data_IF_408905154929
#
_entry.id   IF_408905154929
#
_cell.length_a   1.000
_cell.length_b   1.000
_cell.length_c   1.000
_cell.angle_alpha   90.00
_cell.angle_beta   90.00
_cell.angle_gamma   90.00
#
_symmetry.space_group_name_H-M   'P 1'
#
loop_
_entity.id
_entity.type
_entity.pdbx_description
1 polymer ?
#
# COMPACT_ATOMS: atom_id res chain seq x y z
N UNK A 1 -30.93 8.65 -5.89
CA UNK A 1 -31.50 7.35 -6.80
C UNK A 1 -30.93 7.39 -8.16
N UNK A 2 -30.28 6.19 -8.14
CA UNK A 2 -29.56 6.05 -9.46
C UNK A 2 -30.82 5.76 -10.41
N UNK A 3 -31.17 6.83 -11.58
CA UNK A 3 -32.70 5.86 -11.92
C UNK A 3 -32.62 4.73 -13.43
N UNK A 4 -33.41 4.25 -13.77
CA UNK A 4 -33.33 3.36 -14.37
C UNK A 4 -32.59 2.94 -15.71
N UNK A 5 -32.74 4.33 -16.39
CA UNK A 5 -31.65 4.46 -17.80
C UNK A 5 -30.52 3.78 -17.21
N UNK A 6 -29.44 4.15 -16.32
CA UNK A 6 -28.13 3.82 -15.99
C UNK A 6 -28.23 2.13 -15.71
N UNK A 7 -28.74 1.75 -15.07
CA UNK A 7 -29.34 0.42 -14.87
C UNK A 7 -28.98 -0.42 -15.72
N UNK A 8 -30.25 -0.27 -16.68
CA UNK A 8 -30.55 -0.94 -18.33
C UNK A 8 -29.43 -0.82 -18.76
N UNK A 9 -28.50 -0.46 -18.97
CA UNK A 9 -27.33 0.10 -19.29
C UNK A 9 -26.00 -1.00 -18.92
N UNK A 10 -25.61 -0.68 -17.31
CA UNK A 10 -25.03 -1.66 -16.90
C UNK A 10 -25.08 -2.65 -16.82
N UNK A 11 -26.46 -3.41 -16.76
CA UNK A 11 -26.74 -4.48 -17.36
C UNK A 11 -26.49 -5.19 -18.68
N UNK A 12 -26.64 -4.67 -19.84
CA UNK A 12 -26.25 -4.73 -21.24
C UNK A 12 -24.78 -4.91 -21.16
N UNK A 13 -24.16 -4.20 -20.72
CA UNK A 13 -23.00 -4.71 -20.43
C UNK A 13 -22.31 -5.82 -19.96
N UNK A 14 -22.67 -5.76 -19.03
CA UNK A 14 -22.36 -7.05 -18.12
C UNK A 14 -22.59 -8.11 -18.17
N UNK A 15 -24.12 -8.26 -19.11
CA UNK A 15 -24.25 -9.57 -19.98
C UNK A 15 -23.41 -9.75 -21.30
N UNK A 16 -22.89 -8.71 -21.93
CA UNK A 16 -21.89 -8.57 -23.06
C UNK A 16 -20.12 -9.18 -22.18
N UNK A 17 -20.13 -8.73 -21.09
CA UNK A 17 -18.83 -9.17 -20.84
C UNK A 17 -18.86 -10.35 -20.05
N UNK A 18 -19.96 -10.83 -19.60
CA UNK A 18 -20.09 -12.33 -19.31
C UNK A 18 -20.47 -13.57 -20.50
N UNK A 19 -20.44 -12.94 -21.85
CA UNK A 19 -20.34 -13.78 -22.91
C UNK A 19 -18.69 -14.29 -23.12
N UNK A 20 -17.80 -13.68 -22.16
CA UNK A 20 -16.48 -14.53 -22.45
C UNK A 20 -15.89 -14.61 -21.42
N UNK A 21 -15.24 -15.69 -20.78
CA UNK A 21 -13.97 -15.68 -19.25
C UNK A 21 -12.83 -14.35 -19.68
N UNK A 22 -11.89 -14.29 -19.30
CA UNK A 22 -10.75 -13.48 -19.12
C UNK A 22 -9.83 -13.57 -20.01
N UNK A 23 -9.48 -15.01 -20.55
CA UNK A 23 -8.68 -15.38 -21.49
C UNK A 23 -9.28 -14.88 -23.18
N UNK A 24 -10.42 -15.04 -22.88
CA UNK A 24 -11.55 -15.08 -24.05
C UNK A 24 -11.47 -13.48 -24.49
N UNK A 25 -11.60 -12.20 -23.40
CA UNK A 25 -11.70 -11.21 -23.61
C UNK A 25 -9.88 -10.45 -23.92
N UNK A 26 -9.27 -11.08 -23.04
CA UNK A 26 -8.11 -10.76 -23.13
C UNK A 26 -7.51 -10.98 -24.70
N UNK A 27 -7.91 -12.35 -25.22
CA UNK A 27 -7.26 -12.64 -26.68
C UNK A 27 -7.97 -11.69 -27.37
N UNK A 28 -8.92 -11.11 -27.51
CA UNK A 28 -10.07 -9.60 -28.57
C UNK A 28 -8.99 -8.80 -28.22
N UNK A 29 -8.62 -8.13 -26.99
CA UNK A 29 -8.50 -6.99 -26.87
C UNK A 29 -6.95 -6.66 -27.13
N UNK A 30 -5.95 -7.92 -27.30
CA UNK A 30 -4.76 -7.65 -27.54
C UNK A 30 -4.70 -8.33 -28.94
N UNK A 31 -5.60 -7.96 -30.00
CA UNK A 31 -5.79 -9.01 -31.20
C UNK A 31 -4.76 -7.55 -32.12
N UNK A 32 -3.64 -8.06 -32.68
CA UNK A 32 -3.14 -7.34 -33.58
C UNK A 32 -1.94 -6.68 -32.27
N UNK A 33 -2.09 -6.61 -31.31
CA UNK A 33 -0.70 -7.01 -30.26
C UNK A 33 0.60 -7.34 -30.31
N UNK A 34 1.42 -6.95 -29.86
CA UNK A 34 2.89 -7.93 -30.41
C UNK A 34 3.90 -7.22 -28.99
N UNK A 35 4.40 -8.26 -28.41
CA UNK A 35 5.97 -7.58 -27.44
C UNK A 35 5.03 -6.65 -26.12
N UNK A 36 5.41 -5.72 -25.62
CA UNK A 36 5.56 -4.95 -24.63
C UNK A 36 4.07 -4.20 -25.00
N UNK A 37 3.45 -4.18 -26.33
CA UNK A 37 1.91 -3.93 -25.70
C UNK A 37 1.05 -5.11 -26.07
N UNK A 38 1.16 -5.92 -25.68
CA UNK A 38 0.17 -7.29 -25.73
C UNK A 38 0.70 -7.26 -24.22
N UNK A 39 1.89 -7.68 -23.68
CA UNK A 39 2.52 -7.47 -21.95
C UNK A 39 1.63 -6.63 -21.38
N UNK A 40 1.17 -5.14 -21.66
CA UNK A 40 1.05 -4.07 -21.09
C UNK A 40 -0.54 -4.63 -20.72
N UNK A 41 -1.32 -5.15 -21.61
CA UNK A 41 -2.96 -5.00 -22.09
C UNK A 41 -3.30 -6.24 -21.33
N UNK A 42 -2.11 -7.40 -21.08
CA UNK A 42 -2.81 -8.88 -20.67
C UNK A 42 -2.43 -8.46 -18.96
N UNK A 43 -1.32 -7.72 -18.41
CA UNK A 43 -0.92 -7.32 -17.01
C UNK A 43 -1.65 -6.29 -16.67
N UNK A 44 -2.36 -5.44 -17.07
CA UNK A 44 -2.82 -4.32 -16.44
C UNK A 44 -2.56 -3.10 -16.86
N UNK A 45 -0.69 -3.04 -17.26
CA UNK A 45 0.38 -1.77 -17.13
C UNK A 45 0.44 -1.21 -18.32
N UNK A 46 -0.04 0.59 -18.12
CA UNK A 46 0.97 1.31 -19.45
C UNK A 46 2.42 0.66 -19.75
N UNK A 47 1.75 0.89 -21.34
CA UNK A 47 3.06 -0.14 -22.40
C UNK A 47 4.58 0.42 -21.18
N UNK A 48 4.63 1.80 -21.43
CA UNK A 48 5.92 2.20 -20.72
C UNK A 48 6.47 2.09 -19.41
N UNK A 49 5.75 1.68 -18.65
CA UNK A 49 5.99 0.63 -17.61
C UNK A 49 6.24 -0.59 -17.48
N UNK A 50 6.18 -1.01 -18.53
CA UNK A 50 6.35 -2.20 -19.07
C UNK A 50 7.83 -2.41 -19.55
N UNK A 51 8.22 -1.48 -20.36
CA UNK A 51 9.73 -1.25 -20.92
C UNK A 51 10.42 -0.55 -19.55
N UNK A 52 9.69 0.55 -18.45
CA UNK A 52 10.62 0.59 -17.62
C UNK A 52 11.29 -0.73 -16.64
N UNK A 53 10.22 -1.56 -16.46
CA UNK A 53 10.42 -2.51 -15.80
C UNK A 53 11.72 -3.65 -16.46
N UNK A 54 11.61 -3.97 -17.78
CA UNK A 54 12.49 -4.25 -18.54
C UNK A 54 13.67 -3.99 -18.66
N UNK A 55 14.10 -2.46 -18.54
CA UNK A 55 15.47 -1.99 -18.70
C UNK A 55 15.99 -2.19 -17.24
N UNK A 56 15.03 -1.86 -16.46
CA UNK A 56 15.60 -1.96 -14.78
C UNK A 56 16.01 -3.55 -14.70
N UNK A 57 15.58 -4.47 -15.23
CA UNK A 57 15.98 -5.73 -15.32
C UNK A 57 17.36 -6.11 -15.49
N UNK A 58 17.46 -5.52 -16.65
CA UNK A 58 19.06 -5.34 -17.65
C UNK A 58 18.85 -7.16 -18.22
N UNK A 59 20.11 -7.61 -17.70
CA UNK A 59 20.35 -8.90 -17.97
C UNK A 59 19.41 -10.12 -17.51
N UNK A 60 18.51 -9.78 -16.72
CA UNK A 60 17.13 -10.51 -16.44
C UNK A 60 16.20 -10.17 -16.61
N UNK A 61 16.17 -9.55 -18.30
CA UNK A 61 14.23 -9.30 -18.86
C UNK A 61 13.89 -10.08 -18.84
N UNK A 62 14.18 -11.45 -19.11
CA UNK A 62 13.52 -12.67 -19.29
C UNK A 62 12.12 -12.90 -18.53
N UNK A 63 12.69 -12.15 -17.16
CA UNK A 63 11.84 -12.59 -15.82
C UNK A 63 10.23 -11.13 -16.01
N UNK A 64 9.98 -10.59 -16.95
CA UNK A 64 9.17 -9.70 -16.93
C UNK A 64 7.94 -10.02 -16.66
N UNK A 65 7.76 -11.37 -16.95
CA UNK A 65 6.23 -11.71 -16.80
C UNK A 65 6.00 -12.02 -15.84
N UNK A 66 7.14 -12.79 -14.57
CA UNK A 66 6.92 -12.58 -13.44
C UNK A 66 7.10 -11.53 -12.64
N UNK A 67 7.68 -10.85 -12.96
CA UNK A 67 7.80 -9.39 -12.51
C UNK A 67 6.25 -8.61 -12.67
N UNK A 68 5.96 -8.28 -13.90
CA UNK A 68 4.75 -7.78 -13.55
C UNK A 68 3.07 -8.76 -13.07
N UNK A 69 3.56 -10.05 -13.04
CA UNK A 69 2.17 -11.26 -12.56
C UNK A 69 2.56 -10.68 -10.57
N UNK A 70 4.06 -10.49 -10.07
CA UNK A 70 3.82 -10.40 -8.79
C UNK A 70 3.34 -8.66 -8.66
N UNK A 71 3.55 -7.71 -9.22
CA UNK A 71 2.67 -6.73 -8.90
C UNK A 71 1.45 -6.52 -8.87
N UNK A 72 0.56 -7.56 -9.32
CA UNK A 72 -0.60 -7.77 -9.33
C UNK A 72 -1.21 -8.67 -8.46
N UNK A 73 -0.31 -8.96 -7.58
CA UNK A 73 -0.85 -9.73 -6.66
C UNK A 73 -1.29 -8.20 -5.32
N UNK A 74 -2.55 -8.94 -4.97
CA UNK A 74 -2.75 -7.94 -3.74
C UNK A 74 -1.69 -8.10 -2.63
N UNK A 75 -1.74 -6.78 -1.87
CA UNK A 75 -0.78 -6.86 -0.67
C UNK A 75 -1.45 -7.51 0.20
N UNK A 76 -1.08 -7.97 1.37
CA UNK A 76 -1.43 -8.39 2.60
C UNK A 76 -1.75 -6.80 3.35
N UNK A 77 -3.07 -7.06 4.09
CA UNK A 77 -3.18 -6.30 4.88
C UNK A 77 -2.23 -5.83 5.88
N UNK A 78 -1.36 -5.39 6.16
CA UNK A 78 -0.24 -4.92 7.36
C UNK A 78 -0.54 -3.90 8.28
N UNK A 79 -0.63 -4.70 9.14
CA UNK A 79 -0.89 -3.68 10.38
C UNK A 79 0.21 -3.00 11.26
N UNK A 80 0.29 -2.31 11.91
CA UNK A 80 1.57 -1.37 12.66
C UNK A 80 0.77 -1.08 14.37
N UNK A 81 1.30 -1.62 15.26
CA UNK A 81 1.42 -1.22 16.55
C UNK A 81 1.86 0.04 16.86
N UNK A 82 1.59 0.86 17.51
CA UNK A 82 2.56 2.60 17.87
C UNK A 82 2.63 1.95 19.28
N UNK A 83 4.43 1.94 19.75
CA UNK A 83 4.49 1.85 20.64
C UNK A 83 4.08 2.57 21.95
N UNK A 84 4.06 2.38 23.26
CA UNK A 84 3.57 2.65 23.99
C UNK A 84 2.45 3.08 23.73
N UNK A 85 1.39 2.63 22.71
CA UNK A 85 -0.09 2.62 22.80
C UNK A 85 -0.64 1.16 22.69
N UNK A 86 -0.04 0.33 21.96
CA UNK A 86 -0.45 -0.78 22.04
C UNK A 86 1.31 -2.00 21.55
N UNK A 87 1.05 -3.04 22.02
CA UNK A 87 1.72 -4.27 21.55
C UNK A 87 1.62 -4.87 20.10
N UNK A 88 2.30 -5.40 19.24
CA UNK A 88 2.24 -6.25 18.24
C UNK A 88 1.60 -7.36 18.66
N UNK A 89 1.62 -8.30 19.93
CA UNK A 89 0.68 -9.23 20.03
C UNK A 89 -0.46 -8.77 20.79
N UNK A 90 -1.09 -7.30 20.83
CA UNK A 90 -2.31 -6.89 21.08
C UNK A 90 -3.26 -7.18 19.72
N UNK A 91 -2.17 -7.40 18.66
CA UNK A 91 -3.44 -7.01 17.71
C UNK A 91 -3.64 -8.36 16.55
N UNK A 92 -4.54 -8.47 16.03
CA UNK A 92 -4.57 -9.50 15.24
C UNK A 92 -3.70 -10.24 14.23
N UNK A 93 -3.70 -11.70 13.43
CA UNK A 93 -2.97 -11.55 12.53
C UNK A 93 -1.40 -12.07 13.02
N UNK A 94 -0.63 -12.91 11.89
CA UNK A 94 0.75 -13.45 11.87
C UNK A 94 1.57 -12.07 12.49
N UNK A 95 3.28 -12.26 12.96
CA UNK A 95 3.90 -11.19 12.69
C UNK A 95 4.49 -11.17 11.65
N UNK A 96 4.64 -9.42 11.28
CA UNK A 96 5.17 -9.26 10.03
C UNK A 96 6.80 -10.12 9.99
N UNK A 97 7.43 -9.99 8.88
CA UNK A 97 8.80 -10.46 8.59
C UNK A 97 9.84 -9.52 8.54
N UNK A 98 9.80 -8.17 8.35
CA UNK A 98 10.66 -7.25 8.68
C UNK A 98 10.57 -5.93 10.05
N UNK A 99 9.49 -5.79 10.38
CA UNK A 99 8.95 -5.01 11.04
C UNK A 99 8.82 -5.38 12.62
N UNK A 100 9.49 -5.13 13.81
CA UNK A 100 9.16 -5.68 15.06
C UNK A 100 7.24 -5.13 15.44
N UNK A 101 7.13 -4.16 14.96
CA UNK A 101 5.66 -3.34 15.49
C UNK A 101 4.76 -4.28 14.12
N UNK A 102 5.46 -4.97 13.29
CA UNK A 102 4.09 -5.75 12.00
C UNK A 102 3.34 -6.48 12.32
N UNK A 103 1.74 -6.41 12.12
CA UNK A 103 1.02 -8.20 12.21
C UNK A 103 0.25 -8.00 10.52
N UNK A 104 0.38 -9.29 10.33
CA UNK A 104 -0.11 -8.76 8.79
C UNK A 104 -1.28 -10.09 9.13
N UNK A 105 -2.76 -9.30 8.57
CA UNK A 105 -3.98 -9.66 8.63
C UNK A 105 -4.12 -10.71 8.00
N UNK A 106 -4.96 -11.94 8.52
CA UNK A 106 -5.06 -12.88 7.94
C UNK A 106 -6.19 -13.01 6.82
N UNK A 107 -7.66 -11.76 7.69
CA UNK A 107 -8.80 -11.88 6.98
C UNK A 107 -9.24 -10.43 8.08
N UNK A 108 -10.45 -10.32 7.53
CA UNK A 108 -11.18 -8.99 8.28
C UNK A 108 -11.19 -7.82 8.01
N UNK A 109 -11.97 -6.91 7.74
CA UNK A 109 -11.48 -5.67 7.41
C UNK A 109 -10.58 -5.14 8.89
N UNK A 110 -9.48 -3.71 8.29
CA UNK A 110 -8.72 -3.13 9.65
C UNK A 110 -9.76 -2.50 10.86
N UNK A 111 -11.05 -2.10 9.77
CA UNK A 111 -11.85 -1.08 10.98
C UNK A 111 -12.80 -1.72 12.05
N UNK A 112 -12.27 -3.44 11.99
CA UNK A 112 -13.27 -4.12 13.26
C UNK A 112 -11.84 -4.08 14.21
N UNK A 113 -10.56 -3.98 14.00
CA UNK A 113 -9.30 -4.42 15.15
C UNK A 113 -9.71 -2.93 16.00
N UNK A 114 -10.40 -3.64 17.36
CA UNK A 114 -10.06 -2.45 18.41
C UNK A 114 -9.12 -1.04 18.31
N UNK A 115 -8.04 -1.82 18.09
CA UNK A 115 -6.64 -0.95 18.39
C UNK A 115 -6.21 0.22 17.21
N UNK A 116 -6.62 -0.22 15.88
CA UNK A 116 -6.82 0.83 14.87
C UNK A 116 -7.98 1.39 14.95
N UNK A 117 -9.35 1.16 15.43
CA UNK A 117 -10.09 1.89 16.04
C UNK A 117 -9.88 3.30 16.78
N UNK A 118 -9.56 2.86 17.23
CA UNK A 118 -8.98 3.81 18.65
C UNK A 118 -8.13 4.72 18.57
N UNK A 119 -7.20 4.56 17.29
CA UNK A 119 -5.58 4.83 17.12
C UNK A 119 -4.66 4.77 17.95
N UNK A 120 -4.83 3.33 18.44
CA UNK A 120 -3.50 3.08 19.19
C UNK A 120 -2.65 2.00 18.10
N UNK A 121 -3.23 1.51 16.51
CA UNK A 121 -2.38 0.88 15.97
C UNK A 121 -3.02 1.42 14.52
N UNK A 122 -2.60 1.19 13.47
CA UNK A 122 -3.11 1.67 12.23
C UNK A 122 -2.79 0.69 11.08
N UNK A 123 -3.24 0.51 9.94
CA UNK A 123 -2.72 0.03 8.45
C UNK A 123 -1.41 0.96 8.24
N UNK A 124 -0.19 -0.05 7.99
CA UNK A 124 0.95 0.24 7.30
C UNK A 124 1.67 -0.46 7.31
N UNK A 125 2.23 -0.76 5.30
CA UNK A 125 3.24 -1.55 5.13
C UNK A 125 4.32 -1.52 5.73
N UNK A 126 5.21 -2.97 5.92
CA UNK A 126 6.66 -3.08 6.79
C UNK A 126 7.24 -2.17 6.09
N UNK A 127 7.30 -2.00 4.42
CA UNK A 127 8.57 -0.56 4.23
C UNK A 127 8.27 0.34 4.62
N UNK A 128 7.00 0.69 5.14
CA UNK A 128 7.02 1.99 5.29
C UNK A 128 7.05 2.17 6.98
N UNK A 129 6.87 1.24 7.90
CA UNK A 129 7.33 1.29 8.56
C UNK A 129 9.01 0.95 9.43
N UNK A 130 9.65 0.21 8.36
CA UNK A 130 10.88 0.43 8.90
C UNK A 130 11.61 1.72 8.20
N UNK A 131 11.18 2.88 7.28
CA UNK A 131 11.08 4.42 7.10
C UNK A 131 11.41 4.52 7.99
N UNK A 132 9.86 4.69 9.10
CA UNK A 132 9.92 5.71 9.95
C UNK A 132 11.10 4.84 11.09
N UNK A 133 11.03 3.77 11.72
CA UNK A 133 12.21 2.98 12.43
C UNK A 133 13.47 3.46 12.03
N UNK A 134 14.29 3.25 10.96
CA UNK A 134 15.54 3.67 10.17
C UNK A 134 15.87 5.44 10.85
N UNK A 135 14.93 5.95 10.64
CA UNK A 135 15.01 7.43 10.70
C UNK A 135 15.02 7.21 12.21
N UNK A 136 14.01 6.73 12.95
CA UNK A 136 14.01 7.24 14.91
C UNK A 136 15.22 6.49 15.46
N UNK A 137 15.98 5.81 14.84
CA UNK A 137 17.32 5.04 15.13
C UNK A 137 18.69 5.37 14.64
N UNK A 138 18.39 6.39 13.98
CA UNK A 138 19.16 7.30 13.12
C UNK A 138 20.42 7.96 13.98
N UNK A 139 21.40 7.87 14.02
CA UNK A 139 22.83 8.17 15.05
C UNK A 139 22.80 9.91 14.81
N UNK A 140 22.28 10.77 15.59
CA UNK A 140 22.42 12.73 14.82
C UNK A 140 23.84 12.98 16.12
N UNK A 141 24.33 14.21 15.58
CA UNK A 141 25.20 14.63 16.88
C UNK A 141 24.07 15.55 16.99
N UNK A 142 24.43 15.67 18.16
CA UNK A 142 23.64 16.59 19.07
C UNK A 142 22.16 16.18 19.61
N UNK A 143 21.02 17.23 20.13
CA UNK A 143 19.84 17.03 20.97
C UNK A 143 18.75 16.46 20.48
N UNK A 144 18.19 15.20 20.67
CA UNK A 144 17.32 14.55 19.77
C UNK A 144 15.78 14.49 20.57
N UNK A 145 15.43 15.82 20.70
CA UNK A 145 14.48 16.09 21.59
C UNK A 145 13.25 16.66 20.07
N UNK A 146 13.50 16.95 19.49
CA UNK A 146 12.26 17.74 18.28
C UNK A 146 12.83 16.76 17.15
N UNK A 147 11.43 16.09 16.30
CA UNK A 147 11.64 15.35 15.40
C UNK A 147 11.12 16.14 13.95
N UNK A 148 11.12 16.36 12.45
CA UNK A 148 9.88 16.84 12.14
C UNK A 148 9.90 15.96 10.84
N UNK A 149 8.17 15.81 10.32
CA UNK A 149 8.07 15.64 9.46
C UNK A 149 7.56 16.33 8.37
N UNK A 150 8.07 16.65 7.24
CA UNK A 150 7.36 18.15 6.36
C UNK A 150 6.77 17.82 5.83
N UNK A 151 6.20 16.24 5.41
CA UNK A 151 5.20 15.84 4.32
C UNK A 151 4.31 14.72 4.74
N UNK A 152 3.78 14.92 6.07
CA UNK A 152 3.17 13.84 6.93
C UNK A 152 2.18 13.13 6.46
N UNK A 153 1.30 13.99 5.89
CA UNK A 153 -0.18 13.58 4.98
C UNK A 153 0.23 12.43 4.32
N UNK A 154 -1.06 11.13 4.34
CA UNK A 154 -1.67 11.32 5.21
C UNK A 154 -1.87 10.79 6.99
N UNK A 155 -0.60 10.45 7.27
CA UNK A 155 0.12 10.23 8.30
C UNK A 155 0.21 9.32 9.46
N UNK A 156 0.12 8.02 8.72
CA UNK A 156 1.10 7.14 8.66
C UNK A 156 2.64 6.42 9.67
N UNK A 157 3.17 7.35 8.33
CA UNK A 157 4.98 7.45 8.68
C UNK A 157 4.88 8.50 10.33
N UNK A 158 3.94 9.85 10.25
CA UNK A 158 4.17 10.27 11.24
C UNK A 158 3.56 9.67 12.86
N UNK A 159 2.29 9.19 12.36
CA UNK A 159 1.68 7.85 13.66
C UNK A 159 2.81 7.24 14.33
N UNK A 160 3.62 6.85 14.04
CA UNK A 160 4.64 5.93 14.17
C UNK A 160 5.87 6.33 14.53
N UNK A 161 5.99 7.55 13.88
CA UNK A 161 7.36 8.39 14.07
C UNK A 161 7.21 9.13 15.59
N UNK A 162 5.98 9.65 15.42
CA UNK A 162 5.26 10.27 17.14
C UNK A 162 5.17 9.50 18.01
N UNK A 163 4.48 7.87 18.43
CA UNK A 163 4.88 6.73 18.73
C UNK A 163 6.28 6.53 19.20
N UNK A 164 7.15 6.41 18.51
CA UNK A 164 8.99 6.43 18.50
C UNK A 164 9.21 7.36 19.81
N UNK A 165 8.91 8.68 19.02
CA UNK A 165 9.23 10.04 19.70
C UNK A 165 9.05 9.78 20.86
N UNK A 166 7.74 10.15 21.11
CA UNK A 166 6.89 9.88 23.13
C UNK A 166 7.77 9.09 23.66
N UNK A 167 8.09 7.76 23.32
CA UNK A 167 9.43 6.58 24.14
C UNK A 167 10.44 7.12 24.53
N UNK A 168 10.72 8.17 23.51
CA UNK A 168 11.99 8.69 24.24
C UNK A 168 12.09 10.42 24.62
N UNK A 169 10.85 10.68 24.87
CA UNK A 169 10.58 11.95 25.41
C UNK A 169 10.84 13.09 24.35
N UNK A 170 11.33 12.72 23.37
CA UNK A 170 10.80 14.07 22.06
C UNK A 170 9.53 14.34 21.52
N UNK A 171 9.40 15.13 20.43
CA UNK A 171 8.32 16.16 20.74
C UNK A 171 8.53 15.77 18.63
N UNK A 172 7.44 15.10 18.26
CA UNK A 172 7.36 15.14 16.80
C UNK A 172 6.61 16.16 16.27
N UNK A 173 7.01 17.37 15.03
CA UNK A 173 6.43 17.95 14.42
C UNK A 173 5.85 17.49 12.90
N UNK A 174 4.26 17.12 13.06
CA UNK A 174 4.22 16.77 11.47
C UNK A 174 3.34 17.93 11.04
N UNK A 175 3.78 18.07 9.34
CA UNK A 175 3.45 19.07 8.54
C UNK A 175 3.14 18.36 7.30
N UNK A 176 2.16 18.67 6.93
CA UNK A 176 1.55 18.68 5.50
C UNK A 176 0.75 19.78 4.80
N UNK A 177 1.28 20.09 3.56
CA UNK A 177 0.65 21.28 2.49
C UNK A 177 -0.92 21.12 2.53
N UNK A 178 -1.35 20.15 2.13
CA UNK A 178 -2.77 19.89 2.12
C UNK A 178 -3.47 19.70 2.87
N UNK A 179 -4.75 20.71 2.98
CA UNK A 179 -5.60 20.94 4.55
C UNK A 179 -6.16 19.42 4.86
N UNK A 180 -6.40 19.23 3.29
CA UNK A 180 -7.40 17.75 3.59
C UNK A 180 -6.76 16.29 3.75
N UNK A 181 -5.57 16.66 3.77
CA UNK A 181 -4.70 15.40 3.94
C UNK A 181 -4.11 15.42 5.75
N UNK A 182 -4.03 16.63 6.10
CA UNK A 182 -3.42 17.17 7.45
C UNK A 182 -5.04 16.76 8.59
N UNK A 183 -6.10 16.42 7.82
CA UNK A 183 -7.20 16.41 8.59
C UNK A 183 -7.26 14.71 9.13
N UNK A 184 -6.58 14.31 8.11
CA UNK A 184 -6.80 12.64 8.44
C UNK A 184 -6.16 11.94 9.58
#
# INVERSE_FOLDING_TARGET
EIGHKPVHFANALLRKIGQKDLDGWLNTVTQGLEGDAERAVRSSHPEWIVQAFREALGGHATQIDKLLAADNVPPRVTLVARPGLSNPEDLPGAPGLLSPYARILEGGAPGDVPEVRDGRAGVQDEGSQLVAITLAEATIDGPDERWLDLCAGPGGKAALLGALANQRGATLVANELQAHRADL
#
